data_IF_410815591155
#
_entry.id   IF_410815591155
#
_cell.length_a   1.000
_cell.length_b   1.000
_cell.length_c   1.000
_cell.angle_alpha   90.00
_cell.angle_beta   90.00
_cell.angle_gamma   90.00
#
_symmetry.space_group_name_H-M   'P 1'
#
loop_
_entity.id
_entity.type
_entity.pdbx_description
1 polymer ?
#
# COMPACT_ATOMS: atom_id res chain seq x y z
N UNK A 1 7.85 -17.09 14.89
CA UNK A 1 7.05 -15.74 14.13
C UNK A 1 8.10 -14.93 13.24
N UNK A 2 8.01 -14.94 11.81
CA UNK A 2 9.01 -13.96 11.28
C UNK A 2 8.55 -12.30 11.75
N UNK A 3 9.25 -11.38 12.01
CA UNK A 3 8.59 -9.81 11.77
C UNK A 3 8.16 -9.00 10.79
N UNK A 4 7.59 -8.51 11.18
CA UNK A 4 6.57 -7.69 10.39
C UNK A 4 7.85 -6.55 9.71
N UNK A 5 7.71 -5.68 8.58
CA UNK A 5 8.12 -4.34 8.10
C UNK A 5 8.23 -3.51 8.70
N UNK A 6 7.09 -3.03 9.53
CA UNK A 6 6.64 -2.14 10.48
C UNK A 6 8.10 -2.62 12.05
N UNK A 7 8.02 -3.52 12.15
CA UNK A 7 8.86 -4.47 13.44
C UNK A 7 10.34 -3.99 12.97
N UNK A 8 10.35 -4.67 12.09
CA UNK A 8 11.96 -4.48 11.19
C UNK A 8 12.60 -2.98 11.26
N UNK A 9 11.58 -1.97 10.40
CA UNK A 9 12.00 -0.54 10.41
C UNK A 9 12.17 0.29 11.76
N UNK A 10 11.44 -0.08 12.74
CA UNK A 10 11.53 -0.03 14.31
C UNK A 10 12.70 -0.28 14.46
N UNK A 11 13.42 -1.24 14.80
CA UNK A 11 14.29 -1.98 15.11
C UNK A 11 15.95 -1.10 14.69
N UNK A 12 15.70 -1.30 13.42
CA UNK A 12 16.85 -0.82 12.45
C UNK A 12 16.84 1.23 13.39
N UNK A 13 15.95 1.65 12.99
CA UNK A 13 15.65 3.19 14.12
C UNK A 13 16.33 2.99 14.85
N UNK A 14 16.23 2.21 15.98
CA UNK A 14 16.83 1.81 17.65
C UNK A 14 17.86 0.91 17.67
N UNK A 15 18.49 0.35 16.25
CA UNK A 15 19.89 0.10 16.31
C UNK A 15 20.74 1.84 15.73
N UNK A 16 20.27 2.38 14.86
CA UNK A 16 20.96 3.88 14.60
C UNK A 16 20.89 4.77 15.69
N UNK A 17 19.65 4.59 16.71
CA UNK A 17 19.84 5.18 17.73
C UNK A 17 20.73 5.28 18.91
N UNK A 18 21.06 3.89 19.37
CA UNK A 18 22.72 3.27 19.58
C UNK A 18 23.29 3.34 18.99
N UNK A 19 23.36 3.44 17.90
CA UNK A 19 24.94 3.46 17.47
C UNK A 19 25.10 4.90 17.75
N UNK A 20 24.27 6.29 17.73
CA UNK A 20 24.77 7.63 17.80
C UNK A 20 25.00 7.87 19.34
N UNK A 21 24.25 7.38 20.30
CA UNK A 21 24.61 7.50 21.54
C UNK A 21 25.85 6.47 22.57
N UNK A 22 26.29 5.87 21.16
CA UNK A 22 27.05 5.09 21.83
C UNK A 22 29.19 5.73 21.85
N UNK A 23 29.24 6.52 20.76
CA UNK A 23 30.48 6.82 20.46
C UNK A 23 30.25 8.38 20.14
N UNK A 24 31.43 8.88 20.33
CA UNK A 24 31.36 10.60 19.77
C UNK A 24 32.22 10.47 18.28
N UNK A 25 30.78 10.49 17.75
CA UNK A 25 30.93 10.60 15.89
C UNK A 25 31.37 11.50 15.58
N UNK A 26 32.07 11.23 14.67
CA UNK A 26 32.42 12.67 13.77
C UNK A 26 31.27 13.58 13.38
N UNK A 27 31.13 14.70 13.14
CA UNK A 27 30.28 15.37 12.79
C UNK A 27 29.26 14.68 11.57
N UNK A 28 30.11 14.31 10.31
CA UNK A 28 29.85 13.77 8.93
C UNK A 28 29.34 12.34 9.24
N UNK A 29 29.48 11.79 10.28
CA UNK A 29 28.64 10.43 10.17
C UNK A 29 27.46 10.80 10.85
N UNK A 30 27.68 11.34 12.19
CA UNK A 30 26.38 11.54 12.64
C UNK A 30 24.97 12.34 11.59
N UNK A 31 25.30 13.11 10.85
CA UNK A 31 24.78 13.71 9.68
C UNK A 31 24.01 12.57 8.88
N UNK A 32 24.84 11.65 8.85
CA UNK A 32 24.78 10.79 7.94
C UNK A 32 23.59 9.41 8.32
N UNK A 33 24.04 8.90 10.18
CA UNK A 33 23.21 8.33 10.56
C UNK A 33 21.28 9.34 10.82
N UNK A 34 21.56 10.51 11.18
CA UNK A 34 20.20 11.53 11.40
C UNK A 34 19.46 11.22 9.90
N UNK A 35 20.20 11.50 8.56
CA UNK A 35 19.72 11.31 7.41
C UNK A 35 18.99 9.52 7.24
N UNK A 36 19.62 8.93 7.29
CA UNK A 36 19.48 7.47 7.30
C UNK A 36 18.35 7.40 7.88
N UNK A 37 18.22 7.85 9.43
CA UNK A 37 16.85 7.42 10.69
C UNK A 37 15.64 8.22 9.86
N UNK A 38 15.82 9.60 9.27
CA UNK A 38 14.94 10.57 8.66
C UNK A 38 14.42 9.89 7.46
N UNK A 39 15.11 9.20 6.30
CA UNK A 39 14.52 8.22 5.56
C UNK A 39 13.94 6.64 5.87
N UNK A 40 14.10 6.42 7.10
CA UNK A 40 13.69 4.77 7.34
C UNK A 40 12.55 5.64 8.20
N UNK A 41 12.01 6.29 8.97
CA UNK A 41 10.81 7.21 9.74
C UNK A 41 9.98 7.49 8.09
N UNK A 42 10.47 7.93 6.90
CA UNK A 42 9.86 8.04 5.76
C UNK A 42 8.81 7.23 5.31
N UNK A 43 10.04 6.17 5.28
CA UNK A 43 9.58 4.90 4.82
C UNK A 43 8.62 3.99 6.01
N UNK A 44 8.68 4.05 7.16
CA UNK A 44 7.51 3.13 7.90
C UNK A 44 6.23 4.24 7.64
N UNK A 45 5.95 5.82 7.55
CA UNK A 45 5.27 6.44 7.35
C UNK A 45 4.33 5.86 6.04
N UNK A 46 4.79 6.02 5.14
CA UNK A 46 4.44 5.35 3.42
C UNK A 46 3.93 4.00 4.00
N UNK A 47 4.67 3.07 4.52
CA UNK A 47 4.62 1.73 4.66
C UNK A 47 3.48 1.40 5.67
N UNK A 48 3.17 2.25 6.73
CA UNK A 48 1.64 2.28 7.61
C UNK A 48 0.53 2.64 6.53
N UNK A 49 0.66 3.67 5.72
CA UNK A 49 -0.40 3.93 4.58
C UNK A 49 -0.72 2.93 3.32
N UNK A 50 0.33 3.14 2.97
CA UNK A 50 0.32 2.01 1.54
C UNK A 50 -0.29 0.45 1.85
N UNK A 51 -0.50 0.07 3.15
CA UNK A 51 -0.61 -1.62 3.43
C UNK A 51 -1.73 -1.71 3.49
N UNK A 52 -2.55 -0.74 4.30
CA UNK A 52 -4.18 -0.94 4.69
C UNK A 52 -4.60 -0.04 3.56
N UNK A 53 -4.29 0.49 2.60
CA UNK A 53 -5.34 1.15 0.88
C UNK A 53 -4.76 -0.23 0.33
N UNK A 54 -3.60 -1.04 0.06
CA UNK A 54 -3.65 -1.71 -1.17
C UNK A 54 -4.63 -3.07 -0.52
N UNK A 55 -5.03 -3.43 1.20
CA UNK A 55 -6.14 -4.26 1.62
C UNK A 55 -7.34 -3.87 1.43
N UNK A 56 -7.89 -2.71 1.24
CA UNK A 56 -8.91 -1.97 1.23
C UNK A 56 -9.56 -1.76 -0.49
N UNK A 57 -8.48 -1.54 -1.18
CA UNK A 57 -7.88 -1.64 -3.13
C UNK A 57 -8.75 -2.63 -3.33
N UNK A 58 -7.65 -4.04 -2.98
CA UNK A 58 -8.01 -5.43 -3.15
C UNK A 58 -9.32 -6.02 -3.04
N UNK A 59 -10.00 -5.54 -1.59
CA UNK A 59 -11.28 -6.17 -1.36
C UNK A 59 -12.43 -5.38 -2.22
N UNK A 60 -12.25 -4.29 -2.38
CA UNK A 60 -13.20 -3.21 -3.34
C UNK A 60 -13.24 -3.99 -5.11
N UNK A 61 -12.15 -4.41 -4.90
CA UNK A 61 -12.13 -4.69 -6.49
C UNK A 61 -12.20 -5.98 -6.90
N UNK A 62 -11.98 -6.67 -5.60
CA UNK A 62 -12.72 -8.04 -5.87
C UNK A 62 -14.09 -8.16 -5.76
N UNK A 63 -14.91 -7.14 -4.83
CA UNK A 63 -16.58 -7.13 -5.13
C UNK A 63 -16.74 -6.66 -6.46
N UNK A 64 -16.27 -5.49 -6.67
CA UNK A 64 -16.57 -5.08 -8.09
C UNK A 64 -16.43 -5.77 -8.65
N UNK A 65 -15.41 -6.61 -8.91
CA UNK A 65 -15.46 -7.61 -10.15
C UNK A 65 -16.47 -8.78 -10.35
N UNK A 66 -16.44 -9.46 -8.92
CA UNK A 66 -16.97 -10.96 -8.19
C UNK A 66 -18.65 -10.54 -7.82
N UNK A 67 -18.93 -9.60 -7.64
CA UNK A 67 -19.92 -9.25 -6.98
C UNK A 67 -19.99 -9.92 -5.54
N UNK A 68 -18.70 -10.08 -5.04
CA UNK A 68 -18.74 -11.28 -3.55
C UNK A 68 -18.15 -10.74 -2.78
N UNK A 69 -18.63 -9.88 -1.42
CA UNK A 69 -17.92 -9.18 -0.76
C UNK A 69 -16.54 -10.26 -0.09
N UNK A 70 -15.39 -9.67 -0.45
CA UNK A 70 -14.35 -9.94 -0.03
C UNK A 70 -13.74 -9.55 0.85
N UNK A 71 -13.56 -10.36 2.35
CA UNK A 71 -12.57 -10.25 3.21
C UNK A 71 -11.17 -11.13 3.26
N UNK A 72 -10.14 -10.30 2.37
CA UNK A 72 -8.87 -10.76 2.08
C UNK A 72 -8.08 -10.80 4.18
N UNK A 73 -7.78 -12.79 3.81
CA UNK A 73 -6.86 -12.34 4.90
C UNK A 73 -5.85 -11.73 5.51
N UNK A 74 -5.20 -11.42 6.64
CA UNK A 74 -4.13 -10.72 7.08
C UNK A 74 -3.00 -11.44 6.41
N UNK A 75 -2.31 -10.31 5.19
CA UNK A 75 -1.26 -10.69 4.60
C UNK A 75 0.08 -11.04 5.19
N UNK A 76 0.62 -12.04 5.14
CA UNK A 76 2.09 -12.54 5.73
C UNK A 76 3.01 -11.45 4.77
N UNK A 77 2.85 -11.22 3.30
CA UNK A 77 3.62 -10.38 2.37
C UNK A 77 2.97 -9.18 1.57
N UNK A 78 3.37 -8.61 1.58
CA UNK A 78 2.93 -6.87 1.13
C UNK A 78 3.36 -7.52 -0.29
N UNK A 79 4.22 -7.90 -1.18
CA UNK A 79 4.96 -8.40 -2.36
C UNK A 79 3.34 -8.93 -3.27
N UNK A 80 3.18 -9.65 -2.48
CA UNK A 80 1.84 -10.81 -2.63
C UNK A 80 0.38 -9.81 -2.52
N UNK A 81 0.41 -8.96 -1.90
CA UNK A 81 -0.66 -7.91 -2.23
C UNK A 81 -0.74 -6.93 -3.19
N UNK A 82 0.51 -6.03 -3.35
CA UNK A 82 0.45 -5.67 -4.38
C UNK A 82 0.34 -6.16 -5.77
N UNK A 83 0.94 -7.90 -5.83
CA UNK A 83 0.95 -7.98 -6.96
C UNK A 83 -0.35 -8.26 -6.91
N UNK A 84 -0.91 -8.62 -6.40
CA UNK A 84 -2.57 -8.89 -6.51
C UNK A 84 -3.70 -7.74 -6.52
N UNK A 85 -3.56 -6.77 -6.32
CA UNK A 85 -3.84 -5.27 -6.87
C UNK A 85 -3.26 -5.07 -8.52
N UNK A 86 -1.99 -5.27 -8.74
CA UNK A 86 -1.89 -5.17 -10.01
C UNK A 86 -2.99 -6.23 -11.24
N UNK A 87 -2.93 -6.89 -10.47
CA UNK A 87 -3.90 -8.22 -10.92
C UNK A 87 -5.31 -8.11 -11.25
N UNK A 88 -5.81 -7.42 -10.35
CA UNK A 88 -7.47 -7.19 -10.67
C UNK A 88 -7.36 -5.19 -10.89
N UNK A 89 -6.35 -4.62 -10.72
CA UNK A 89 -6.35 -3.60 -11.66
C UNK A 89 -6.22 -3.62 -13.15
N UNK A 90 -5.29 -4.74 -13.54
CA UNK A 90 -5.77 -5.38 -14.91
C UNK A 90 -6.95 -6.09 -15.28
N UNK A 91 -7.53 -6.66 -14.27
CA UNK A 91 -8.92 -7.08 -14.80
C UNK A 91 -9.89 -6.10 -14.71
N UNK A 92 -9.69 -5.42 -14.02
CA UNK A 92 -10.97 -3.51 -14.01
C UNK A 92 -10.69 -3.31 -15.38
N UNK A 93 -9.50 -2.76 -15.67
CA UNK A 93 -8.75 -2.32 -17.22
C UNK A 93 -9.83 -3.07 -18.36
N UNK A 94 -9.28 -4.33 -18.57
CA UNK A 94 -10.17 -5.24 -19.24
C UNK A 94 -11.86 -5.30 -19.69
N UNK A 95 -12.60 -4.71 -17.98
CA UNK A 95 -13.66 -4.83 -17.91
C UNK A 95 -14.31 -3.92 -18.46
N UNK A 96 -13.58 -2.65 -17.92
CA UNK A 96 -13.29 -1.29 -19.02
C UNK A 96 -14.00 -1.27 -19.88
N UNK A 97 -12.46 -1.73 -20.82
CA UNK A 97 -12.97 -2.34 -22.12
C UNK A 97 -14.04 -3.09 -23.33
N UNK A 98 -14.47 -4.15 -22.65
CA UNK A 98 -15.31 -4.79 -22.54
C UNK A 98 -16.67 -4.43 -22.35
N UNK A 99 -17.18 -2.85 -21.62
CA UNK A 99 -18.54 -2.45 -21.58
C UNK A 99 -19.14 -2.10 -22.10
N UNK A 100 -20.43 -2.34 -22.47
CA UNK A 100 -21.09 -1.61 -23.89
C UNK A 100 -21.68 -0.37 -23.53
N UNK A 101 -21.64 0.63 -24.33
CA UNK A 101 -22.09 1.97 -23.97
C UNK A 101 -23.55 2.15 -23.73
N UNK A 102 -24.19 0.95 -24.18
CA UNK A 102 -26.02 1.00 -24.02
C UNK A 102 -26.71 1.55 -22.47
N UNK A 103 -27.44 2.01 -22.59
CA UNK A 103 -28.27 2.93 -21.82
C UNK A 103 -28.21 1.43 -20.52
N UNK A 104 -28.11 0.05 -20.85
CA UNK A 104 -28.86 -0.79 -19.76
C UNK A 104 -27.19 -1.50 -18.86
N UNK A 105 -26.43 -0.87 -19.45
CA UNK A 105 -24.97 -0.58 -19.26
C UNK A 105 -24.76 0.40 -17.89
N UNK A 106 -25.33 1.62 -18.41
CA UNK A 106 -25.31 2.40 -17.08
C UNK A 106 -24.79 2.21 -15.81
N UNK A 107 -25.84 2.00 -15.15
CA UNK A 107 -25.52 1.32 -13.50
C UNK A 107 -24.18 0.98 -13.52
N UNK A 108 -23.69 -0.20 -13.90
CA UNK A 108 -22.44 -1.00 -14.29
C UNK A 108 -21.39 0.08 -14.32
N UNK A 109 -21.53 0.95 -15.49
CA UNK A 109 -20.35 2.32 -15.24
C UNK A 109 -20.43 3.20 -14.46
N UNK A 110 -21.51 3.60 -13.59
CA UNK A 110 -21.52 4.48 -12.67
C UNK A 110 -20.79 3.62 -11.30
N UNK A 111 -21.12 2.56 -11.47
CA UNK A 111 -20.26 1.76 -10.32
C UNK A 111 -19.29 1.88 -10.04
N UNK A 112 -18.55 1.06 -11.25
CA UNK A 112 -17.11 1.41 -11.95
C UNK A 112 -16.47 3.27 -11.41
N UNK A 113 -17.09 3.74 -12.07
CA UNK A 113 -16.81 5.57 -12.05
C UNK A 113 -16.37 5.78 -10.45
N UNK A 114 -17.79 5.16 -9.41
CA UNK A 114 -17.56 5.74 -8.11
C UNK A 114 -16.04 4.79 -7.28
N UNK A 115 -16.32 3.90 -7.53
CA UNK A 115 -14.64 2.94 -7.40
C UNK A 115 -13.99 3.63 -7.72
N UNK A 116 -13.21 4.09 -8.40
CA UNK A 116 -12.30 5.31 -9.29
C UNK A 116 -11.91 6.19 -9.15
N UNK A 117 -13.22 7.25 -8.71
CA UNK A 117 -13.33 8.63 -7.55
C UNK A 117 -12.45 8.50 -6.04
N UNK A 118 -13.57 7.19 -5.65
CA UNK A 118 -12.85 6.71 -4.04
C UNK A 118 -11.15 6.68 -4.18
N UNK A 119 -10.72 5.56 -5.23
CA UNK A 119 -9.04 5.45 -5.19
C UNK A 119 -8.27 6.43 -5.02
N UNK A 120 -8.94 7.01 -6.08
CA UNK A 120 -7.79 8.57 -6.22
C UNK A 120 -7.61 9.66 -5.15
N UNK A 121 -9.01 9.59 -4.48
CA UNK A 121 -9.61 10.65 -3.35
C UNK A 121 -9.11 9.67 -2.08
N UNK A 122 -8.21 8.54 -2.13
CA UNK A 122 -7.70 7.84 -0.96
C UNK A 122 -6.42 7.14 -0.95
N UNK A 123 -5.77 7.17 -2.41
CA UNK A 123 -4.84 6.69 -3.14
C UNK A 123 -3.32 7.74 -2.10
N UNK A 124 -2.28 7.05 -1.26
CA UNK A 124 -1.42 7.60 -0.81
C UNK A 124 -0.19 7.83 -1.31
N UNK A 125 -0.42 7.72 -2.66
CA UNK A 125 0.82 8.28 -3.43
C UNK A 125 0.73 9.48 -4.21
#
# INVERSE_FOLDING_TARGET
MRPTIHEQLSGVDRLLDLADESHSLPAETSELLSNARRLIKRVATSWDTALPFLLDDNARLTELLTGTEAREPVPTDITAVAARNEELRGSLAQLISTIPRDPEFRPRRAEIGQYLQWRVATDPA
#
